data_IF_856510904060
#
_entry.id   IF_856510904060
#
_cell.length_a   1.000
_cell.length_b   1.000
_cell.length_c   1.000
_cell.angle_alpha   90.00
_cell.angle_beta   90.00
_cell.angle_gamma   90.00
#
_symmetry.space_group_name_H-M   'P 1'
#
loop_
_entity.id
_entity.type
_entity.pdbx_description
1 polymer ?
#
# COMPACT_ATOMS: atom_id res chain seq x y z
N UNK A 1 12.19 -39.26 -18.27
CA UNK A 1 13.16 -38.28 -18.47
C UNK A 1 12.54 -36.54 -18.61
N UNK A 2 11.11 -35.95 -19.39
CA UNK A 2 10.70 -34.95 -19.34
C UNK A 2 10.40 -34.21 -18.43
N UNK A 3 9.97 -35.20 -17.29
CA UNK A 3 9.79 -34.51 -15.69
C UNK A 3 10.63 -33.64 -14.89
N UNK A 4 11.80 -34.27 -15.24
CA UNK A 4 12.73 -33.59 -14.39
C UNK A 4 14.02 -32.38 -15.10
N UNK A 5 13.09 -32.09 -16.11
CA UNK A 5 13.87 -31.16 -17.45
C UNK A 5 13.15 -30.07 -16.70
N UNK A 6 11.69 -30.52 -16.68
CA UNK A 6 11.27 -28.74 -16.09
C UNK A 6 11.08 -28.48 -14.68
N UNK A 7 11.10 -29.47 -14.00
CA UNK A 7 11.51 -29.11 -12.32
C UNK A 7 12.61 -28.17 -12.26
N UNK A 8 13.96 -28.51 -12.65
CA UNK A 8 14.95 -27.91 -12.60
C UNK A 8 14.79 -26.05 -13.45
N UNK A 9 13.94 -25.82 -14.05
CA UNK A 9 13.70 -24.28 -14.30
C UNK A 9 12.67 -23.93 -13.61
N UNK A 10 11.87 -24.26 -13.08
CA UNK A 10 11.33 -23.64 -12.24
C UNK A 10 11.99 -22.38 -11.80
N UNK A 11 10.76 -21.32 -11.78
CA UNK A 11 11.08 -19.91 -11.03
C UNK A 11 11.72 -19.90 -9.41
N UNK A 12 11.12 -20.86 -8.87
CA UNK A 12 11.26 -21.51 -7.45
C UNK A 12 12.65 -22.60 -7.25
N UNK A 13 13.29 -22.55 -7.91
CA UNK A 13 14.55 -23.34 -7.75
C UNK A 13 15.38 -22.73 -7.23
N UNK A 14 15.83 -23.13 -6.03
CA UNK A 14 17.20 -21.99 -5.95
C UNK A 14 18.51 -22.29 -6.20
N UNK A 15 18.87 -22.37 -7.18
CA UNK A 15 20.07 -22.32 -8.36
C UNK A 15 20.15 -21.82 -9.59
N UNK A 16 18.60 -21.36 -10.11
CA UNK A 16 17.99 -20.95 -10.97
C UNK A 16 18.42 -19.18 -10.42
N UNK A 17 17.84 -19.26 -9.12
CA UNK A 17 17.12 -17.58 -8.06
C UNK A 17 18.76 -17.15 -7.89
N UNK A 18 19.72 -18.10 -8.13
CA UNK A 18 21.28 -17.78 -7.77
C UNK A 18 21.48 -17.33 -8.97
N UNK A 19 21.72 -18.04 -9.88
CA UNK A 19 21.98 -17.77 -11.72
C UNK A 19 21.48 -16.40 -11.85
N UNK A 20 20.29 -15.82 -11.45
CA UNK A 20 19.48 -14.69 -11.81
C UNK A 20 20.26 -13.41 -10.87
N UNK A 21 20.95 -13.98 -9.35
CA UNK A 21 21.44 -12.52 -8.94
C UNK A 21 23.03 -12.34 -9.55
N UNK A 22 23.71 -13.49 -9.84
CA UNK A 22 24.82 -13.70 -9.98
C UNK A 22 25.02 -13.11 -11.39
N UNK A 23 23.94 -13.42 -12.31
CA UNK A 23 24.56 -12.26 -13.66
C UNK A 23 23.77 -10.84 -13.84
N UNK A 24 23.08 -10.53 -12.58
CA UNK A 24 22.78 -9.45 -12.21
C UNK A 24 23.79 -8.60 -11.85
N UNK A 25 24.36 -9.62 -10.46
CA UNK A 25 26.24 -8.92 -10.55
C UNK A 25 26.88 -8.26 -11.79
N UNK A 26 27.23 -9.89 -12.05
CA UNK A 26 27.88 -9.19 -13.56
C UNK A 26 27.72 -8.51 -14.21
N UNK A 27 26.27 -8.37 -14.91
CA UNK A 27 26.16 -6.90 -15.96
C UNK A 27 26.08 -5.56 -14.80
N UNK A 28 26.00 -5.08 -13.45
CA UNK A 28 26.27 -4.34 -13.02
C UNK A 28 27.65 -4.10 -13.11
N UNK A 29 28.53 -5.21 -12.83
CA UNK A 29 30.33 -4.83 -13.14
C UNK A 29 30.70 -4.48 -14.34
N UNK A 30 29.96 -4.79 -15.13
CA UNK A 30 30.40 -4.78 -16.78
C UNK A 30 29.73 -3.28 -16.68
N UNK A 31 28.74 -2.36 -16.64
CA UNK A 31 28.81 -1.41 -16.42
C UNK A 31 29.26 -0.42 -16.24
N UNK A 32 29.85 -0.89 -14.52
CA UNK A 32 30.88 -0.35 -14.05
C UNK A 32 31.71 0.17 -14.86
N UNK A 33 32.77 -0.93 -15.34
CA UNK A 33 33.86 -0.88 -15.75
C UNK A 33 33.50 -0.29 -17.20
N UNK A 34 32.62 -0.19 -17.89
CA UNK A 34 32.09 0.94 -19.15
C UNK A 34 31.94 2.12 -18.40
N UNK A 35 31.52 2.17 -17.64
CA UNK A 35 31.45 3.81 -17.23
C UNK A 35 32.51 4.44 -16.90
N UNK A 36 33.68 3.31 -16.08
CA UNK A 36 34.88 4.15 -15.69
C UNK A 36 35.69 4.30 -16.97
N UNK A 37 35.52 3.72 -18.06
CA UNK A 37 36.62 4.03 -19.33
C UNK A 37 36.03 4.92 -19.78
N UNK A 38 34.62 5.12 -19.67
CA UNK A 38 34.75 6.34 -20.17
C UNK A 38 34.88 7.06 -19.72
N UNK A 39 35.19 7.78 -18.31
CA UNK A 39 35.48 8.73 -17.89
C UNK A 39 36.70 9.10 -18.08
N UNK A 40 37.66 7.76 -18.15
CA UNK A 40 38.85 7.97 -18.43
C UNK A 40 39.23 8.04 -19.81
N UNK A 41 38.80 7.64 -20.81
CA UNK A 41 38.43 8.14 -22.17
C UNK A 41 38.10 9.57 -22.57
N UNK A 42 37.27 10.00 -21.41
CA UNK A 42 36.61 11.66 -21.57
C UNK A 42 38.11 12.44 -21.10
N UNK A 43 38.27 12.22 -19.91
CA UNK A 43 39.30 12.91 -19.23
C UNK A 43 41.13 12.87 -19.87
N UNK A 44 40.77 11.96 -20.33
CA UNK A 44 42.28 11.74 -21.06
C UNK A 44 42.54 12.69 -22.65
N UNK A 45 41.34 13.27 -23.01
CA UNK A 45 40.86 14.00 -24.01
C UNK A 45 40.84 15.52 -23.85
N UNK A 46 40.56 15.53 -22.28
CA UNK A 46 40.73 17.29 -21.58
C UNK A 46 42.01 17.98 -21.83
N UNK A 47 42.95 17.09 -21.97
CA UNK A 47 44.40 17.83 -21.85
C UNK A 47 44.67 18.70 -23.07
N UNK A 48 44.20 17.79 -24.08
CA UNK A 48 43.84 18.89 -25.57
C UNK A 48 42.90 20.00 -25.67
N UNK A 49 42.24 20.09 -24.77
CA UNK A 49 41.46 21.13 -25.03
C UNK A 49 42.00 22.66 -24.30
N UNK A 50 41.72 23.58 -24.52
CA UNK A 50 42.10 24.88 -24.07
C UNK A 50 41.38 24.81 -22.65
N UNK A 51 42.32 25.75 -22.01
CA UNK A 51 41.96 25.66 -20.17
C UNK A 51 40.49 26.59 -20.26
N UNK A 52 40.32 27.20 -20.82
CA UNK A 52 38.88 28.15 -20.41
C UNK A 52 37.82 27.18 -20.84
N UNK A 53 37.65 26.59 -21.81
CA UNK A 53 36.72 25.57 -22.05
C UNK A 53 37.01 24.30 -21.36
N UNK A 54 38.22 23.58 -20.96
CA UNK A 54 37.88 22.63 -19.99
C UNK A 54 36.40 22.74 -19.03
N UNK A 55 36.72 23.19 -17.88
CA UNK A 55 36.02 23.49 -17.33
C UNK A 55 34.26 23.51 -17.56
N UNK A 56 33.89 24.18 -18.36
CA UNK A 56 32.70 23.54 -19.09
C UNK A 56 32.19 22.62 -19.68
N UNK A 57 33.34 22.08 -20.37
CA UNK A 57 32.76 20.85 -21.39
C UNK A 57 32.59 19.79 -19.80
N UNK A 58 33.76 19.52 -18.71
CA UNK A 58 33.78 18.73 -17.77
C UNK A 58 32.24 19.03 -16.81
N UNK A 59 32.11 19.95 -16.61
CA UNK A 59 30.51 20.08 -15.68
C UNK A 59 29.26 19.74 -16.58
N UNK A 60 29.38 19.74 -18.45
CA UNK A 60 28.14 19.46 -18.89
C UNK A 60 28.50 17.75 -19.40
N UNK A 61 29.65 17.21 -19.17
CA UNK A 61 29.55 15.63 -18.97
C UNK A 61 29.42 15.29 -17.89
N UNK A 62 29.79 15.68 -16.77
CA UNK A 62 29.38 15.03 -15.13
C UNK A 62 28.00 15.48 -14.98
N UNK A 63 27.16 16.58 -15.62
CA UNK A 63 25.89 16.90 -15.39
C UNK A 63 25.18 15.38 -16.05
N UNK A 64 25.52 14.79 -17.33
CA UNK A 64 24.87 14.14 -18.07
C UNK A 64 25.34 12.84 -17.75
N UNK A 65 26.52 12.54 -17.10
CA UNK A 65 26.80 11.31 -16.48
C UNK A 65 26.26 11.09 -15.77
N UNK A 66 25.71 12.16 -14.47
CA UNK A 66 24.97 11.81 -13.19
C UNK A 66 23.31 11.51 -13.59
N UNK A 67 23.21 11.78 -14.76
CA UNK A 67 21.83 11.90 -15.19
C UNK A 67 21.44 10.42 -15.15
N UNK A 68 22.39 9.58 -15.54
CA UNK A 68 22.71 8.64 -16.47
C UNK A 68 22.83 7.56 -14.87
N UNK A 69 24.12 7.81 -14.31
CA UNK A 69 24.48 6.95 -13.58
C UNK A 69 23.72 7.00 -11.76
N UNK A 70 22.86 8.11 -12.06
CA UNK A 70 22.29 8.70 -10.55
C UNK A 70 20.98 7.91 -10.83
N UNK A 71 20.61 6.66 -10.41
CA UNK A 71 20.16 5.93 -10.37
C UNK A 71 19.20 6.59 -9.60
N UNK A 72 17.55 6.59 -10.51
CA UNK A 72 16.66 7.12 -9.69
C UNK A 72 16.67 5.51 -8.60
N UNK A 73 16.79 5.57 -7.57
CA UNK A 73 16.74 4.71 -6.43
C UNK A 73 15.48 3.34 -7.01
N UNK A 74 15.60 2.54 -7.96
CA UNK A 74 14.52 1.58 -7.69
C UNK A 74 13.28 2.39 -7.05
N UNK A 75 12.48 2.69 -7.80
CA UNK A 75 11.02 3.34 -6.70
C UNK A 75 10.74 1.82 -6.27
N UNK A 76 10.87 2.11 -4.72
CA UNK A 76 10.96 0.89 -3.43
C UNK A 76 8.99 1.05 -3.41
N UNK A 77 8.75 0.08 -4.75
CA UNK A 77 7.48 -0.01 -4.66
C UNK A 77 6.98 -1.21 -3.91
N UNK A 78 6.63 -1.11 -2.29
CA UNK A 78 6.13 -2.43 -1.89
C UNK A 78 5.18 -2.78 -2.44
N UNK A 79 4.60 -3.88 -2.71
CA UNK A 79 3.99 -4.61 -3.44
C UNK A 79 2.67 -5.02 -2.54
N UNK A 80 1.42 -4.13 -2.93
CA UNK A 80 0.24 -4.75 -2.19
C UNK A 80 -0.12 -5.83 -1.36
N UNK A 81 0.76 -7.56 -1.89
CA UNK A 81 0.61 -8.35 -1.08
C UNK A 81 1.27 -8.09 -0.14
N UNK A 82 2.44 -7.55 0.12
CA UNK A 82 3.56 -7.50 1.30
C UNK A 82 2.44 -6.96 2.23
N UNK A 83 1.78 -5.93 2.01
CA UNK A 83 0.77 -5.05 2.89
C UNK A 83 -0.31 -5.79 3.28
N UNK A 84 -0.79 -6.52 2.52
CA UNK A 84 -2.19 -7.34 2.85
C UNK A 84 -1.86 -8.57 4.04
N UNK A 85 -0.51 -9.17 3.67
CA UNK A 85 0.38 -10.17 4.51
C UNK A 85 0.47 -9.83 5.99
N UNK A 86 1.34 -8.20 5.77
CA UNK A 86 1.21 -7.74 7.34
C UNK A 86 0.08 -7.39 8.14
N UNK A 87 -0.82 -6.71 7.26
CA UNK A 87 -1.94 -6.36 7.70
C UNK A 87 -3.10 -7.55 8.62
N UNK A 88 -2.88 -9.01 8.06
CA UNK A 88 -3.43 -9.80 8.81
C UNK A 88 -2.92 -10.38 9.55
N UNK A 89 -1.35 -10.24 10.01
CA UNK A 89 -0.81 -10.07 11.36
C UNK A 89 -1.30 -9.05 12.37
N UNK A 90 -1.98 -8.16 12.09
CA UNK A 90 -2.19 -7.56 13.17
C UNK A 90 -4.04 -7.67 13.31
N UNK A 91 -3.93 -8.35 14.47
CA UNK A 91 -4.98 -8.55 15.51
C UNK A 91 -5.49 -7.26 15.71
N UNK A 92 -6.78 -6.93 15.23
CA UNK A 92 -7.63 -5.90 15.78
C UNK A 92 -7.46 -5.85 17.54
N UNK A 93 -8.57 -4.78 17.84
CA UNK A 93 -8.51 -4.52 19.30
C UNK A 93 -9.71 -5.53 19.51
N UNK A 94 -9.50 -6.11 20.60
CA UNK A 94 -10.93 -7.16 20.93
C UNK A 94 -11.66 -6.33 21.29
N UNK A 95 -12.94 -6.34 20.67
CA UNK A 95 -14.15 -5.74 21.29
C UNK A 95 -14.55 -6.98 22.07
N UNK A 96 -14.20 -7.05 23.11
CA UNK A 96 -15.05 -7.77 24.07
C UNK A 96 -16.21 -6.72 24.84
N UNK A 97 -17.17 -6.83 24.48
CA UNK A 97 -18.01 -5.96 25.08
C UNK A 97 -18.24 -7.07 26.37
N UNK A 98 -17.82 -6.20 27.50
CA UNK A 98 -18.15 -6.38 28.94
C UNK A 98 -19.42 -7.40 29.07
N UNK A 99 -19.40 -8.54 29.24
CA UNK A 99 -20.81 -9.37 29.67
C UNK A 99 -21.59 -8.92 30.74
N UNK A 100 -20.58 -8.05 31.99
CA UNK A 100 -21.21 -7.76 33.36
C UNK A 100 -21.85 -6.80 33.53
N UNK A 101 -21.96 -5.58 32.23
CA UNK A 101 -22.68 -4.59 32.05
C UNK A 101 -24.00 -4.91 31.67
N UNK A 102 -24.50 -5.54 32.51
CA UNK A 102 -26.16 -5.66 31.78
C UNK A 102 -27.31 -4.60 31.57
N UNK A 103 -26.66 -3.85 31.84
CA UNK A 103 -27.44 -2.29 31.81
C UNK A 103 -28.26 -2.50 30.90
N UNK A 104 -29.71 -2.79 30.04
CA UNK A 104 -30.41 -2.88 29.31
C UNK A 104 -29.89 -1.28 28.47
N UNK A 105 -28.99 -2.16 27.46
CA UNK A 105 -28.85 -0.46 26.18
C UNK A 105 -30.12 -0.18 25.73
N UNK A 106 -30.56 1.21 25.87
CA UNK A 106 -31.79 1.71 25.48
C UNK A 106 -32.21 1.89 23.89
N UNK A 107 -32.84 1.28 23.49
CA UNK A 107 -32.88 1.00 21.86
C UNK A 107 -33.06 2.33 21.44
N UNK A 108 -32.75 2.93 20.18
CA UNK A 108 -32.61 4.23 20.04
C UNK A 108 -33.75 4.86 19.09
N UNK A 109 -34.38 6.04 19.53
CA UNK A 109 -35.56 6.77 18.68
C UNK A 109 -35.16 6.48 17.41
N UNK A 110 -36.34 6.90 16.32
CA UNK A 110 -36.28 6.62 15.21
C UNK A 110 -35.62 8.31 14.40
N UNK A 111 -35.76 9.30 15.70
CA UNK A 111 -35.44 10.91 15.52
C UNK A 111 -33.73 10.58 15.63
N UNK A 112 -33.43 9.71 16.43
CA UNK A 112 -32.02 9.71 16.84
C UNK A 112 -31.28 8.89 15.80
N UNK A 113 -31.75 8.38 15.08
CA UNK A 113 -31.06 7.16 13.80
C UNK A 113 -31.42 8.60 12.66
N UNK A 114 -32.09 9.12 12.53
CA UNK A 114 -32.43 9.84 11.68
C UNK A 114 -31.62 11.41 11.62
N UNK A 115 -31.37 12.08 13.11
CA UNK A 115 -29.95 12.68 12.81
C UNK A 115 -28.43 12.17 12.84
N UNK A 116 -28.47 11.13 13.22
CA UNK A 116 -27.52 9.90 12.74
C UNK A 116 -26.88 9.76 11.03
N UNK A 117 -27.83 9.56 10.44
CA UNK A 117 -27.97 9.54 8.94
C UNK A 117 -27.69 10.55 8.24
N UNK A 118 -28.36 11.79 9.10
CA UNK A 118 -27.77 13.60 8.26
C UNK A 118 -26.67 14.02 8.86
N UNK A 119 -26.21 13.32 9.79
CA UNK A 119 -24.79 13.96 10.10
C UNK A 119 -23.66 13.18 9.33
N UNK A 120 -23.95 12.25 8.60
CA UNK A 120 -22.88 10.82 8.08
C UNK A 120 -22.47 12.07 7.05
N UNK A 121 -21.03 11.87 6.94
CA UNK A 121 -20.53 12.86 5.90
C UNK A 121 -20.53 12.16 4.37
N UNK A 122 -20.65 13.29 2.94
CA UNK A 122 -20.84 12.77 1.95
C UNK A 122 -19.31 12.25 1.57
N UNK A 123 -19.31 11.95 -0.08
CA UNK A 123 -18.52 11.62 -0.91
C UNK A 123 -17.47 10.29 -0.28
N UNK A 124 -18.29 10.06 0.34
CA UNK A 124 -17.21 8.62 1.09
C UNK A 124 -17.36 7.30 0.32
N UNK A 125 -16.77 6.37 0.34
CA UNK A 125 -16.56 5.60 -0.91
C UNK A 125 -17.51 4.43 -0.40
N UNK A 126 -18.70 3.97 -1.17
CA UNK A 126 -18.73 2.50 -0.52
C UNK A 126 -18.32 1.61 0.21
N UNK A 127 -18.84 1.40 1.44
CA UNK A 127 -18.68 0.08 1.98
C UNK A 127 -18.56 -1.35 1.39
N UNK A 128 -18.18 -2.85 1.94
CA UNK A 128 -18.75 -3.41 1.35
C UNK A 128 -20.25 -3.94 0.55
N UNK A 129 -21.35 -3.28 1.27
CA UNK A 129 -22.33 -3.59 1.33
C UNK A 129 -22.70 -2.27 -0.11
N UNK A 130 -21.94 -1.97 -0.68
CA UNK A 130 -22.36 -1.07 -2.14
C UNK A 130 -22.83 0.16 -1.74
N UNK A 131 -23.30 0.68 -0.39
CA UNK A 131 -24.65 1.64 -0.57
C UNK A 131 -23.47 3.07 -0.15
N UNK A 132 -23.63 3.71 -0.92
CA UNK A 132 -23.80 5.44 -0.98
C UNK A 132 -24.33 6.01 -0.25
N UNK A 133 -23.75 7.01 1.01
CA UNK A 133 -24.34 7.73 2.04
C UNK A 133 -25.29 8.31 1.63
N UNK A 134 -25.24 8.68 0.70
CA UNK A 134 -26.61 9.67 -0.20
C UNK A 134 -27.73 9.12 -0.28
N UNK A 135 -27.26 7.78 -0.58
CA UNK A 135 -28.97 7.05 -0.58
C UNK A 135 -29.98 6.69 1.03
N UNK A 136 -29.49 6.50 1.63
CA UNK A 136 -29.53 6.42 3.10
C UNK A 136 -29.78 8.24 3.27
N UNK A 137 -29.52 9.35 3.60
CA UNK A 137 -29.89 10.70 3.32
C UNK A 137 -30.94 11.06 2.87
N UNK A 138 -31.27 10.55 1.39
CA UNK A 138 -32.66 10.95 0.55
C UNK A 138 -33.93 9.65 0.69
N UNK A 139 -33.53 8.36 1.77
CA UNK A 139 -34.12 7.59 2.30
C UNK A 139 -35.33 7.89 2.61
N UNK A 140 -36.51 7.46 2.02
CA UNK A 140 -38.23 7.39 2.64
C UNK A 140 -38.23 7.27 4.25
N UNK A 141 -38.70 7.90 5.06
CA UNK A 141 -38.95 7.42 6.63
C UNK A 141 -39.42 6.44 7.49
N UNK A 142 -40.10 5.69 6.23
CA UNK A 142 -40.58 4.19 6.16
C UNK A 142 -39.12 3.10 6.22
N UNK A 143 -38.10 3.47 5.81
CA UNK A 143 -37.12 3.19 5.73
C UNK A 143 -35.90 3.12 6.86
N UNK A 144 -35.79 5.03 7.46
CA UNK A 144 -35.51 4.77 8.75
C UNK A 144 -36.24 3.86 9.90
N UNK A 145 -37.57 3.75 9.89
CA UNK A 145 -38.61 2.94 11.08
C UNK A 145 -37.75 1.47 10.81
N UNK A 146 -37.66 0.73 9.62
CA UNK A 146 -37.05 -0.36 9.39
C UNK A 146 -35.69 -0.51 9.76
N UNK A 147 -34.67 0.31 9.60
CA UNK A 147 -33.51 0.63 10.44
C UNK A 147 -33.40 0.72 12.24
N UNK A 148 -34.33 1.20 12.80
CA UNK A 148 -34.72 1.35 14.20
C UNK A 148 -35.23 0.54 14.18
N UNK A 149 -35.79 -0.12 14.01
CA UNK A 149 -36.42 -1.90 14.30
C UNK A 149 -35.17 -2.83 14.31
N UNK A 150 -34.37 -2.95 13.52
CA UNK A 150 -33.57 -4.03 13.37
C UNK A 150 -32.41 -3.76 13.92
N UNK A 151 -32.18 -2.58 14.69
CA UNK A 151 -31.07 -1.71 15.55
C UNK A 151 -31.58 -2.08 16.78
N UNK A 152 -32.82 -1.75 17.05
CA UNK A 152 -33.84 -2.03 18.23
C UNK A 152 -33.62 -3.52 19.07
N UNK A 153 -33.90 -4.01 17.70
CA UNK A 153 -33.48 -6.13 17.80
C UNK A 153 -32.73 -6.51 17.95
N UNK A 154 -31.21 -5.79 17.60
CA UNK A 154 -29.60 -5.82 18.42
C UNK A 154 -29.22 -5.50 19.74
N UNK A 155 -29.58 -4.49 20.25
CA UNK A 155 -29.66 -3.98 21.00
C UNK A 155 -30.46 -4.92 22.58
N UNK A 156 -31.45 -4.85 22.28
CA UNK A 156 -32.61 -6.17 23.15
C UNK A 156 -31.87 -7.55 23.07
N UNK A 157 -31.01 -7.96 22.02
CA UNK A 157 -31.06 -9.44 21.98
C UNK A 157 -29.34 -9.24 22.78
N UNK A 158 -28.70 -7.74 22.97
CA UNK A 158 -27.21 -7.72 23.24
C UNK A 158 -26.46 -8.15 22.47
N UNK A 159 -26.61 -8.58 21.12
CA UNK A 159 -26.07 -9.37 20.20
C UNK A 159 -26.08 -8.87 19.03
N UNK A 160 -24.91 -8.51 18.05
CA UNK A 160 -24.62 -8.26 16.87
C UNK A 160 -24.27 -9.58 15.98
N UNK A 161 -24.24 -9.74 14.62
CA UNK A 161 -23.72 -10.19 13.78
C UNK A 161 -22.39 -10.18 13.44
N UNK A 162 -21.35 -11.40 13.58
CA UNK A 162 -20.37 -11.36 14.12
C UNK A 162 -19.89 -9.98 12.22
N UNK A 163 -20.70 -10.57 11.25
CA UNK A 163 -20.06 -9.11 10.56
C UNK A 163 -20.27 -8.27 10.30
N UNK A 164 -21.08 -7.07 11.12
CA UNK A 164 -20.64 -6.11 12.21
C UNK A 164 -19.85 -5.56 13.04
N UNK A 165 -19.27 -6.40 13.59
CA UNK A 165 -18.35 -6.27 14.56
C UNK A 165 -16.82 -6.52 13.75
N UNK A 166 -16.44 -7.25 12.67
CA UNK A 166 -15.68 -7.36 11.77
C UNK A 166 -15.45 -6.25 11.26
N UNK A 167 -13.88 -5.46 11.42
CA UNK A 167 -13.69 -4.37 10.56
C UNK A 167 -12.49 -4.63 9.28
N UNK A 168 -12.96 -4.44 8.44
CA UNK A 168 -11.53 -3.85 7.12
C UNK A 168 -10.94 -3.33 7.13
N UNK A 169 -9.40 -3.77 7.13
CA UNK A 169 -8.35 -2.95 7.39
C UNK A 169 -7.81 -2.37 5.81
N UNK A 170 -7.81 -1.20 5.83
CA UNK A 170 -7.01 -0.74 4.00
C UNK A 170 -6.23 -0.27 4.84
N UNK A 171 -4.81 -0.50 4.24
CA UNK A 171 -3.42 0.26 4.63
C UNK A 171 -3.40 1.72 3.87
N UNK A 172 -3.56 2.65 4.47
CA UNK A 172 -3.04 4.34 3.86
C UNK A 172 -2.02 4.40 4.27
N UNK A 173 -0.97 4.91 3.26
CA UNK A 173 0.53 5.14 3.12
C UNK A 173 0.48 6.19 3.85
N UNK A 174 1.57 6.69 5.01
CA UNK A 174 1.06 8.10 5.53
C UNK A 174 2.27 8.74 4.42
N UNK A 175 2.79 8.26 3.43
CA UNK A 175 3.62 9.14 2.68
C UNK A 175 4.00 8.36 1.33
N UNK A 176 3.88 9.47 0.06
CA UNK A 176 3.79 9.16 -1.11
C UNK A 176 4.73 8.06 -1.27
N UNK A 177 5.83 8.02 -0.69
CA UNK A 177 6.93 6.36 -1.17
C UNK A 177 7.17 6.31 -0.30
N UNK A 178 6.01 4.86 0.29
CA UNK A 178 6.62 4.46 1.96
C UNK A 178 7.80 3.76 1.43
N UNK A 179 8.77 3.68 2.52
CA UNK A 179 10.02 2.93 2.91
C UNK A 179 10.15 1.87 3.23
N UNK A 180 8.82 1.47 4.33
CA UNK A 180 8.58 0.50 5.25
C UNK A 180 7.24 0.20 5.24
N UNK A 181 7.11 -1.26 5.34
CA UNK A 181 5.42 -1.61 5.22
C UNK A 181 5.13 -1.02 6.61
N UNK A 182 5.62 -1.04 7.52
CA UNK A 182 4.93 -0.26 8.35
C UNK A 182 4.53 1.43 8.38
N UNK A 183 5.09 2.34 7.25
CA UNK A 183 4.58 3.39 6.95
C UNK A 183 3.44 3.52 7.09
N UNK A 184 2.13 3.00 6.90
CA UNK A 184 0.92 3.19 7.16
C UNK A 184 0.24 3.90 8.12
N UNK A 185 -1.32 4.66 8.32
CA UNK A 185 -1.62 4.84 8.98
C UNK A 185 -2.80 3.61 9.76
N UNK A 186 -2.37 2.96 10.87
CA UNK A 186 -3.30 2.66 11.83
C UNK A 186 -4.03 2.72 12.22
N UNK A 187 -5.69 2.38 11.86
CA UNK A 187 -6.62 2.69 12.20
C UNK A 187 -6.97 2.06 13.76
#
# INVERSE_FOLDING_TARGET
MKTKYWKNRSPNDPAMIQNFKDAREELLDLQEKEDEEKCQHFFSQMHRVRKSQRMKMTYEFLRGFKKQTGSKQPKRFIPISTWIHELHKVKGPDFRISQNDKKAIKSPSTDDIHNIIKKMKKGIVPRPDQMIIELYQHAPEVFVKQVTKIIGKACESNSFPQEWVETIQIPIPKKARPRSVNDYRKM
#
